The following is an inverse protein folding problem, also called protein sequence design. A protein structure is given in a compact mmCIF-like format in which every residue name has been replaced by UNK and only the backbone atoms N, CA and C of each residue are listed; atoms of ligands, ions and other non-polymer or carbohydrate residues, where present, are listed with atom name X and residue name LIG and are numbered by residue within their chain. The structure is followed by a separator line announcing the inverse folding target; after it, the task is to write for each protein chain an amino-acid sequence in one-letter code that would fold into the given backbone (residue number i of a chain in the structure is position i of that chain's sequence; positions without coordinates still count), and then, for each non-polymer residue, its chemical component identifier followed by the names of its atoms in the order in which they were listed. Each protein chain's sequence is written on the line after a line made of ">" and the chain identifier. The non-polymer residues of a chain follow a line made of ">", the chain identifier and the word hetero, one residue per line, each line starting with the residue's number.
data_IF_059180165918
#
_entry.id   IF_059180165918
#
_cell.length_a   1.000
_cell.length_b   1.000
_cell.length_c   1.000
_cell.angle_alpha   90.00
_cell.angle_beta   90.00
_cell.angle_gamma   90.00
#
_symmetry.space_group_name_H-M   'P 1'
#
loop_
_entity.id
_entity.type
_entity.pdbx_description
1 polymer ?
#
# COMPACT_ATOMS: atom_id res chain seq x y z
N UNK A 1 -28.63 35.20 37.95
CA UNK A 1 -27.99 34.22 38.87
C UNK A 1 -27.17 33.28 38.51
N UNK A 2 -26.60 33.40 37.27
CA UNK A 2 -25.38 33.70 37.37
C UNK A 2 -24.13 32.34 36.96
N UNK A 3 -24.36 30.86 37.72
CA UNK A 3 -23.87 29.92 37.47
C UNK A 3 -24.37 29.14 36.30
N UNK A 4 -25.53 28.76 36.20
CA UNK A 4 -26.44 27.83 35.09
C UNK A 4 -25.96 28.55 33.89
N UNK A 5 -25.62 29.72 33.52
CA UNK A 5 -25.32 30.20 32.14
C UNK A 5 -23.79 29.80 31.78
N UNK A 6 -23.00 29.73 33.25
CA UNK A 6 -21.05 29.18 33.26
C UNK A 6 -21.22 27.85 32.56
N UNK A 7 -21.81 26.92 32.75
CA UNK A 7 -21.92 25.51 32.21
C UNK A 7 -22.79 25.47 30.81
N UNK A 8 -23.31 26.29 30.66
CA UNK A 8 -24.14 25.98 29.05
C UNK A 8 -23.35 26.51 27.75
N UNK A 9 -22.34 27.56 28.49
CA UNK A 9 -21.06 27.80 27.66
C UNK A 9 -20.23 26.89 27.70
N UNK A 10 -19.63 25.70 28.36
CA UNK A 10 -18.71 25.09 28.70
C UNK A 10 -18.52 24.01 27.91
N UNK A 11 -20.48 23.66 27.43
CA UNK A 11 -20.90 22.50 26.68
C UNK A 11 -20.76 22.69 24.99
N UNK A 12 -19.75 23.77 24.48
CA UNK A 12 -20.04 23.60 23.61
C UNK A 12 -18.27 23.86 22.85
N UNK A 13 -18.02 22.74 23.36
CA UNK A 13 -16.13 22.42 22.87
C UNK A 13 -15.71 21.17 22.31
N UNK A 14 -16.69 20.55 21.84
CA UNK A 14 -16.78 19.10 21.42
C UNK A 14 -17.09 18.88 20.29
N UNK A 15 -17.56 19.79 19.31
CA UNK A 15 -17.54 19.22 17.76
C UNK A 15 -16.85 19.78 16.97
N UNK A 16 -15.62 19.92 17.06
CA UNK A 16 -14.52 19.67 15.59
C UNK A 16 -14.27 18.81 15.56
N UNK A 17 -15.24 17.95 15.28
CA UNK A 17 -15.40 16.65 14.50
C UNK A 17 -15.06 16.69 13.04
N UNK A 18 -13.35 17.36 12.61
CA UNK A 18 -13.79 17.65 11.54
C UNK A 18 -13.45 15.73 10.87
N UNK A 19 -13.86 15.54 10.17
CA UNK A 19 -13.89 14.49 9.24
C UNK A 19 -12.43 13.81 8.91
N UNK A 20 -11.43 13.34 9.75
CA UNK A 20 -10.09 12.65 9.67
C UNK A 20 -10.54 11.51 9.08
N UNK A 21 -10.98 11.54 7.85
CA UNK A 21 -10.79 10.04 7.11
C UNK A 21 -9.61 9.46 7.61
N UNK A 22 -9.56 8.38 7.84
CA UNK A 22 -8.65 7.13 9.20
C UNK A 22 -7.08 7.35 7.87
N UNK A 23 -6.35 7.54 8.24
CA UNK A 23 -5.41 7.11 6.96
C UNK A 23 -5.09 5.94 6.66
N UNK A 24 -5.62 5.02 7.06
CA UNK A 24 -5.87 3.72 6.25
C UNK A 24 -6.85 3.75 5.48
N UNK A 25 -7.97 3.84 5.69
CA UNK A 25 -9.10 4.87 4.94
C UNK A 25 -8.67 5.12 3.65
N UNK A 26 -8.19 6.42 4.01
CA UNK A 26 -7.58 7.25 2.54
C UNK A 26 -6.48 6.31 2.13
N UNK A 27 -5.41 5.87 2.69
CA UNK A 27 -4.61 5.33 1.70
C UNK A 27 -5.17 3.74 0.56
N UNK A 28 -6.08 3.28 1.19
CA UNK A 28 -7.06 2.26 0.08
C UNK A 28 -7.37 2.91 -0.89
N UNK A 29 -7.95 4.38 -0.24
CA UNK A 29 -8.92 5.08 -1.60
C UNK A 29 -8.23 5.33 -2.27
N UNK A 30 -6.28 6.12 -2.13
CA UNK A 30 -5.22 5.91 -2.86
C UNK A 30 -5.17 5.34 -3.95
N UNK A 31 -5.00 3.65 -3.32
CA UNK A 31 -4.52 2.38 -3.95
C UNK A 31 -5.38 1.79 -5.21
N UNK A 32 -6.80 1.96 -4.42
CA UNK A 32 -7.96 2.13 -5.80
C UNK A 32 -7.66 2.44 -6.84
N UNK A 33 -7.16 4.42 -6.83
CA UNK A 33 -7.52 4.87 -7.70
C UNK A 33 -6.09 4.87 -8.40
N UNK A 34 -5.35 3.84 -8.03
CA UNK A 34 -3.89 3.70 -8.88
C UNK A 34 -2.88 4.76 -8.32
N UNK A 35 -3.30 5.10 -7.40
CA UNK A 35 -2.13 6.32 -6.36
C UNK A 35 -1.57 5.31 -5.80
N UNK A 36 -0.61 4.44 -6.19
CA UNK A 36 0.50 3.10 -5.03
C UNK A 36 1.12 3.68 -4.53
N UNK A 37 2.32 4.90 -4.81
CA UNK A 37 3.25 5.35 -4.52
C UNK A 37 2.76 6.53 -2.90
N UNK A 38 1.56 6.99 -3.55
CA UNK A 38 1.14 7.94 -1.87
C UNK A 38 0.33 7.12 -1.31
N UNK A 39 -0.36 6.23 -1.43
CA UNK A 39 -1.18 4.94 -0.47
C UNK A 39 0.35 4.03 -0.11
N UNK A 40 1.34 3.48 -0.63
CA UNK A 40 2.41 2.78 0.33
C UNK A 40 3.17 3.66 0.90
N UNK A 41 3.02 5.30 0.49
CA UNK A 41 3.60 6.29 1.95
C UNK A 41 3.37 6.52 2.75
N UNK A 42 1.93 6.33 2.86
CA UNK A 42 1.02 7.02 3.75
C UNK A 42 1.21 5.80 4.67
N UNK A 43 0.80 4.50 4.36
CA UNK A 43 0.88 2.98 5.18
C UNK A 43 2.36 2.79 5.72
N UNK A 44 3.49 3.04 5.16
CA UNK A 44 4.71 3.11 5.79
C UNK A 44 4.57 3.83 6.82
N UNK A 45 4.28 5.44 6.81
CA UNK A 45 4.08 6.19 7.96
C UNK A 45 3.32 5.52 8.91
N UNK A 46 2.38 4.88 8.85
CA UNK A 46 1.46 4.25 9.96
C UNK A 46 2.42 2.87 10.02
N UNK A 47 2.94 2.85 10.01
CA UNK A 47 3.80 0.90 10.06
C UNK A 47 5.13 1.41 10.30
N UNK A 48 6.00 2.31 10.19
CA UNK A 48 6.84 3.14 11.37
C UNK A 48 6.03 3.46 13.10
N UNK A 49 4.85 4.19 12.83
CA UNK A 49 4.14 4.05 14.01
C UNK A 49 3.63 2.95 15.37
N UNK A 50 3.42 2.07 14.03
CA UNK A 50 2.72 0.35 14.61
C UNK A 50 3.65 -0.19 14.20
N UNK A 51 4.54 -0.82 13.94
CA UNK A 51 5.18 -1.75 13.52
C UNK A 51 4.39 -3.29 13.38
N UNK A 52 4.06 -3.77 14.91
CA UNK A 52 3.31 -4.84 15.18
C UNK A 52 1.72 -5.23 14.96
N UNK A 53 1.12 -3.94 14.08
CA UNK A 53 -0.14 -3.39 13.54
C UNK A 53 -0.27 -4.65 12.44
N UNK A 54 -1.18 -5.25 12.62
CA UNK A 54 -1.62 -6.43 11.75
C UNK A 54 -2.29 -5.70 10.29
N UNK A 55 -3.00 -4.95 10.55
CA UNK A 55 -3.97 -4.22 10.29
C UNK A 55 -3.34 -3.43 9.09
N UNK A 56 -2.16 -2.34 9.48
CA UNK A 56 -1.33 -2.30 9.10
C UNK A 56 -0.23 -3.07 8.13
N UNK A 57 0.26 -3.46 8.69
CA UNK A 57 1.30 -4.54 7.81
C UNK A 57 0.19 -5.34 6.34
N UNK A 58 -0.94 -6.02 7.22
CA UNK A 58 -1.77 -6.32 5.89
C UNK A 58 -2.16 -5.36 4.67
N UNK A 59 -2.52 -4.37 4.98
CA UNK A 59 -2.75 -2.92 4.04
C UNK A 59 -1.61 -2.22 2.93
N UNK A 60 -0.18 -2.27 3.76
CA UNK A 60 0.87 -2.05 3.37
C UNK A 60 1.26 -3.23 2.18
N UNK A 61 0.88 -5.00 2.78
CA UNK A 61 1.76 -5.31 1.98
C UNK A 61 0.36 -5.70 0.66
N UNK A 62 -0.74 -5.41 0.56
CA UNK A 62 -1.81 -5.21 -0.17
C UNK A 62 -1.66 -4.24 -1.03
N UNK A 63 -1.14 -3.13 -0.89
CA UNK A 63 -0.58 -1.98 -1.18
C UNK A 63 0.51 -2.16 -2.75
N UNK A 64 1.76 -2.78 -2.07
CA UNK A 64 2.80 -3.29 -3.28
C UNK A 64 2.06 -4.29 -3.60
N UNK A 65 1.27 -5.38 -3.65
CA UNK A 65 1.12 -6.17 -4.26
C UNK A 65 0.35 -5.50 -5.32
N UNK A 66 -0.82 -5.06 -5.26
CA UNK A 66 -1.41 -4.18 -6.27
C UNK A 66 -0.63 -2.98 -7.13
N UNK A 67 0.44 -2.75 -6.55
CA UNK A 67 1.50 -1.75 -7.30
C UNK A 67 2.25 -2.47 -8.34
N UNK A 68 2.78 -3.70 -8.08
CA UNK A 68 3.44 -4.81 -8.53
C UNK A 68 2.27 -5.42 -9.87
N UNK A 69 1.35 -5.77 -9.50
CA UNK A 69 -0.10 -5.95 -10.73
C UNK A 69 0.04 -4.84 -11.88
N UNK A 70 -0.06 -3.91 -11.39
CA UNK A 70 0.02 -2.61 -12.21
C UNK A 70 1.10 -2.43 -12.87
N UNK A 71 2.03 -2.47 -12.44
CA UNK A 71 3.07 -2.20 -12.99
C UNK A 71 3.44 -3.71 -14.28
N UNK A 72 2.84 -5.01 -13.71
CA UNK A 72 3.07 -6.16 -14.68
C UNK A 72 1.78 -5.78 -16.07
N UNK A 73 0.62 -4.53 -16.06
CA UNK A 73 -0.44 -4.23 -16.80
C UNK A 73 -0.01 -3.59 -17.34
N UNK A 74 0.94 -2.69 -17.42
CA UNK A 74 2.03 -1.35 -18.22
C UNK A 74 2.04 -1.65 -19.26
N UNK A 75 1.13 -1.53 -20.07
CA UNK A 75 1.43 -1.35 -21.65
C UNK A 75 2.56 -1.07 -22.41
N UNK A 76 2.99 0.70 -21.74
CA UNK A 76 4.01 1.40 -22.32
C UNK A 76 5.37 1.26 -21.61
N UNK A 77 5.55 0.63 -20.71
CA UNK A 77 6.77 -0.30 -20.54
C UNK A 77 7.16 -1.57 -20.68
N UNK A 78 8.42 -1.65 -21.44
CA UNK A 78 9.28 -3.06 -21.73
C UNK A 78 9.21 -4.10 -21.17
N UNK A 79 8.82 -5.24 -21.08
CA UNK A 79 9.22 -6.12 -19.84
C UNK A 79 10.35 -6.27 -19.15
N UNK A 80 11.06 -5.65 -19.69
CA UNK A 80 12.78 -5.54 -19.37
C UNK A 80 13.25 -4.66 -18.54
N UNK A 81 12.21 -3.63 -18.06
CA UNK A 81 12.07 -2.09 -17.24
C UNK A 81 11.08 -2.78 -16.38
N UNK A 82 9.64 -3.36 -16.43
CA UNK A 82 8.41 -3.63 -15.77
C UNK A 82 8.59 -4.50 -14.58
N UNK A 83 9.33 -5.76 -15.54
CA UNK A 83 9.02 -6.81 -14.21
C UNK A 83 10.04 -6.82 -13.24
N UNK A 84 10.99 -6.01 -13.08
CA UNK A 84 12.58 -5.99 -12.35
C UNK A 84 11.61 -5.07 -11.34
N UNK A 85 10.86 -3.54 -11.37
CA UNK A 85 10.02 -3.27 -10.57
C UNK A 85 9.14 -4.08 -9.84
N UNK A 86 8.41 -4.60 -10.69
CA UNK A 86 6.95 -5.36 -10.35
C UNK A 86 7.52 -6.51 -9.16
N UNK A 87 8.69 -7.10 -9.47
CA UNK A 87 8.98 -8.28 -8.84
C UNK A 87 9.59 -7.29 -7.59
N UNK A 88 10.23 -6.37 -7.17
CA UNK A 88 10.32 -5.65 -5.85
C UNK A 88 9.34 -5.10 -4.83
N UNK A 89 8.18 -4.89 -5.66
CA UNK A 89 7.45 -4.78 -4.92
C UNK A 89 6.06 -5.77 -4.46
N UNK A 90 6.44 -6.95 -4.70
CA UNK A 90 5.96 -8.49 -4.90
C UNK A 90 6.43 -8.70 -3.95
N UNK A 91 8.28 -9.05 -3.68
CA UNK A 91 8.90 -8.93 -2.25
C UNK A 91 8.66 -7.93 -1.34
N UNK A 92 8.47 -6.92 -1.39
CA UNK A 92 7.67 -5.75 -0.38
C UNK A 92 6.55 -6.70 0.42
N UNK A 93 5.62 -6.68 -0.40
CA UNK A 93 4.41 -7.27 -0.17
C UNK A 93 4.66 -9.02 0.89
N UNK A 94 5.38 -9.66 0.32
CA UNK A 94 5.90 -10.89 0.67
C UNK A 94 6.71 -10.97 2.15
N UNK A 95 7.53 -9.23 2.52
CA UNK A 95 8.50 -9.20 3.42
C UNK A 95 7.17 -8.84 4.77
N UNK A 96 6.23 -8.35 4.26
CA UNK A 96 5.58 -7.75 5.09
C UNK A 96 4.29 -9.00 5.49
N UNK A 97 3.57 -9.88 4.22
CA UNK A 97 2.83 -10.71 4.29
C UNK A 97 3.01 -12.08 3.33
N UNK A 98 4.02 -13.35 4.22
CA UNK A 98 4.39 -14.29 3.37
C UNK A 98 3.65 -15.37 3.35
N UNK A 99 2.17 -15.19 3.44
CA UNK A 99 1.29 -16.03 2.83
C UNK A 99 -0.07 -15.02 1.54
N UNK A 100 0.48 -14.20 1.04
CA UNK A 100 -0.05 -13.48 -0.41
C UNK A 100 0.41 -14.08 -1.40
N UNK A 101 -0.85 -14.86 -1.60
CA UNK A 101 -0.59 -16.00 -2.96
C UNK A 101 -0.38 -15.55 -3.82
N UNK A 102 -1.18 -14.68 -4.34
CA UNK A 102 -0.89 -13.39 -5.25
C UNK A 102 -0.18 -13.20 -5.68
N UNK A 103 0.99 -12.62 -4.68
CA UNK A 103 2.13 -11.86 -5.10
C UNK A 103 3.42 -12.83 -5.11
N UNK A 104 2.98 -14.06 -4.40
CA UNK A 104 4.24 -15.08 -4.53
C UNK A 104 3.82 -15.87 -6.06
N UNK A 105 2.90 -15.88 -6.64
CA UNK A 105 2.91 -16.25 -7.73
C UNK A 105 3.27 -15.40 -8.79
N UNK A 106 3.06 -14.34 -8.73
CA UNK A 106 3.59 -12.56 -9.44
C UNK A 106 5.27 -12.89 -10.08
N UNK A 107 5.54 -13.46 -8.77
CA UNK A 107 6.71 -12.85 -7.97
C UNK A 107 7.68 -14.25 -8.95
N UNK A 108 7.29 -15.54 -8.71
CA UNK A 108 7.71 -16.62 -9.29
C UNK A 108 7.42 -16.92 -10.92
N UNK A 109 6.34 -16.03 -11.39
CA UNK A 109 5.87 -15.72 -12.47
C UNK A 109 7.33 -14.98 -13.58
N UNK A 110 7.44 -13.82 -12.70
CA UNK A 110 8.81 -12.99 -12.99
C UNK A 110 10.03 -14.03 -13.15
N UNK A 111 10.28 -14.51 -12.18
CA UNK A 111 11.60 -15.06 -12.11
C UNK A 111 11.81 -15.93 -13.69
N UNK A 112 10.60 -16.57 -14.04
CA UNK A 112 10.65 -17.86 -14.70
C UNK A 112 11.08 -16.69 -15.68
N UNK A 113 10.01 -15.27 -16.37
CA UNK A 113 10.26 -14.75 -17.60
C UNK A 113 11.62 -13.99 -17.15
N UNK A 114 12.60 -13.94 -16.43
CA UNK A 114 13.47 -13.31 -16.19
C UNK A 114 14.56 -14.39 -16.79
N UNK A 115 14.48 -15.50 -16.33
CA UNK A 115 15.47 -16.35 -16.27
C UNK A 115 15.46 -17.13 -18.19
N UNK A 116 13.93 -17.06 -18.97
CA UNK A 116 14.21 -17.26 -20.22
C UNK A 116 14.76 -16.10 -20.99
N UNK A 117 14.55 -14.74 -20.67
CA UNK A 117 14.94 -13.98 -21.22
C UNK A 117 16.67 -13.58 -21.36
N UNK A 118 17.56 -14.41 -20.43
CA UNK A 118 18.75 -14.26 -20.09
C UNK A 118 19.32 -15.22 -21.25
N UNK A 119 18.50 -16.92 -21.25
CA UNK A 119 18.74 -18.02 -22.18
C UNK A 119 19.12 -17.15 -23.40
N UNK A 120 17.89 -16.78 -23.87
CA UNK A 120 17.65 -16.28 -24.97
C UNK A 120 18.95 -15.67 -25.76
N UNK A 121 19.83 -14.88 -24.59
CA UNK A 121 21.05 -13.69 -25.31
C UNK A 121 22.44 -14.26 -25.52
N UNK A 122 22.34 -15.75 -25.26
CA UNK A 122 23.68 -16.17 -25.05
C UNK A 122 23.80 -17.03 -26.77
N UNK A 123 22.57 -16.76 -27.28
CA UNK A 123 22.62 -17.84 -28.62
C UNK A 123 22.80 -16.26 -29.59
#
# INVERSE_FOLDING_TARGET
>A
MKRIFIYLSLLILIISGCCLVDPLTRAQSLSQKGQFEEAIKMLEKEFKAQPDSIPVKSLLAQAYSDYGLALCQDQNKLPKVKYPMAKEQFAMALALNPYLKDAKDMYEMIEKIQASLSANKLD
#
